data_IF_185457911135
#
_entry.id   IF_185457911135
#
_cell.length_a   1.000
_cell.length_b   1.000
_cell.length_c   1.000
_cell.angle_alpha   90.00
_cell.angle_beta   90.00
_cell.angle_gamma   90.00
#
_symmetry.space_group_name_H-M   'P 1'
#
loop_
_entity.id
_entity.type
_entity.pdbx_description
1 polymer ?
#
# COMPACT_ATOMS: atom_id res chain seq x y z
N UNK A 1 26.08 40.25 -45.25
CA UNK A 1 26.12 39.23 -44.18
C UNK A 1 26.96 38.32 -44.30
N UNK A 2 28.07 37.60 -44.38
CA UNK A 2 28.91 36.75 -44.89
C UNK A 2 27.63 35.24 -44.43
N UNK A 3 27.42 34.53 -45.41
CA UNK A 3 27.00 33.13 -45.55
C UNK A 3 27.55 32.69 -44.39
N UNK A 4 28.55 32.42 -43.88
CA UNK A 4 29.12 31.70 -42.61
C UNK A 4 28.68 32.15 -41.00
N UNK A 5 28.07 33.28 -41.18
CA UNK A 5 27.77 34.06 -39.85
C UNK A 5 26.35 33.74 -39.64
N UNK A 6 25.67 33.74 -40.82
CA UNK A 6 23.95 33.35 -41.02
C UNK A 6 24.29 31.72 -40.61
N UNK A 7 24.95 30.85 -40.93
CA UNK A 7 24.27 29.38 -40.66
C UNK A 7 25.06 29.44 -39.53
N UNK A 8 25.99 30.01 -38.69
CA UNK A 8 26.14 29.86 -37.13
C UNK A 8 25.02 30.43 -36.33
N UNK A 9 24.50 31.70 -36.75
CA UNK A 9 23.75 32.39 -35.65
C UNK A 9 22.54 31.10 -35.92
N UNK A 10 22.01 30.51 -37.15
CA UNK A 10 21.08 29.09 -37.10
C UNK A 10 21.32 28.36 -36.05
N UNK A 11 22.49 27.70 -36.23
CA UNK A 11 22.84 26.67 -35.68
C UNK A 11 22.68 26.54 -33.62
N UNK A 12 23.24 28.16 -33.83
CA UNK A 12 22.99 28.72 -31.86
C UNK A 12 22.10 28.66 -31.77
N UNK A 13 21.02 29.32 -32.63
CA UNK A 13 19.43 29.72 -32.28
C UNK A 13 19.00 28.23 -31.96
N UNK A 14 19.31 26.86 -33.00
CA UNK A 14 18.81 25.72 -32.83
C UNK A 14 18.73 24.96 -31.52
N UNK A 15 20.49 24.95 -31.17
CA UNK A 15 20.88 24.48 -30.06
C UNK A 15 20.58 25.17 -28.51
N UNK A 16 19.87 26.63 -28.33
CA UNK A 16 19.47 27.35 -27.29
C UNK A 16 17.69 26.95 -27.29
N UNK A 17 17.36 26.88 -28.43
CA UNK A 17 15.53 26.42 -28.53
C UNK A 17 15.45 24.94 -27.99
N UNK A 18 16.32 24.11 -28.39
CA UNK A 18 16.66 22.84 -28.16
C UNK A 18 17.11 22.56 -26.49
N UNK A 19 17.96 23.32 -26.12
CA UNK A 19 18.26 23.06 -24.79
C UNK A 19 17.46 23.74 -24.11
N UNK A 20 16.38 24.71 -24.29
CA UNK A 20 15.84 25.29 -23.43
C UNK A 20 14.15 24.50 -23.68
N UNK A 21 13.39 23.86 -24.61
CA UNK A 21 13.10 23.01 -24.54
C UNK A 21 13.31 21.40 -23.63
N UNK A 22 14.58 21.24 -23.88
CA UNK A 22 14.45 19.88 -22.92
C UNK A 22 14.28 20.21 -21.79
N UNK A 23 15.01 21.27 -20.82
CA UNK A 23 14.90 21.92 -19.71
C UNK A 23 13.36 21.81 -19.76
N UNK A 24 12.67 22.44 -19.89
CA UNK A 24 10.45 22.91 -19.91
C UNK A 24 10.21 21.69 -19.75
N UNK A 25 10.80 20.43 -20.79
CA UNK A 25 10.03 19.19 -20.68
C UNK A 25 10.44 18.27 -19.67
N UNK A 26 11.48 18.53 -19.51
CA UNK A 26 11.99 17.73 -18.25
C UNK A 26 11.81 18.71 -16.91
N UNK A 27 11.38 19.85 -16.80
CA UNK A 27 10.62 20.23 -15.61
C UNK A 27 9.64 19.98 -15.31
N UNK A 28 8.62 19.92 -16.13
CA UNK A 28 7.65 19.41 -16.38
C UNK A 28 7.15 17.99 -16.13
N UNK A 29 8.02 16.95 -16.66
CA UNK A 29 7.91 15.15 -16.80
C UNK A 29 8.50 15.33 -15.25
N UNK A 30 8.86 16.34 -14.20
CA UNK A 30 8.39 16.21 -12.84
C UNK A 30 7.71 15.73 -11.73
N UNK A 31 7.99 14.63 -11.61
CA UNK A 31 7.29 14.05 -10.06
C UNK A 31 6.43 14.69 -9.57
N UNK A 32 5.01 14.33 -9.97
CA UNK A 32 3.92 14.81 -8.72
C UNK A 32 4.54 13.98 -7.98
N UNK A 33 4.62 14.50 -6.28
CA UNK A 33 4.70 14.04 -5.45
C UNK A 33 3.25 13.66 -5.21
N UNK A 34 2.84 12.26 -4.62
CA UNK A 34 1.65 12.13 -4.11
C UNK A 34 1.57 12.59 -2.97
N UNK A 35 0.36 12.93 -3.60
CA UNK A 35 -0.03 14.10 -1.94
C UNK A 35 -1.36 13.36 -1.55
N UNK A 36 -1.03 13.09 -0.30
CA UNK A 36 -1.64 12.71 1.05
C UNK A 36 -3.46 13.15 0.85
N UNK A 37 -3.90 11.92 0.22
CA UNK A 37 -5.48 12.16 0.17
C UNK A 37 -6.31 11.75 1.92
N UNK A 38 -5.47 11.31 2.76
CA UNK A 38 -6.25 10.89 4.12
C UNK A 38 -5.88 9.93 4.82
N UNK A 39 -5.97 9.37 5.77
CA UNK A 39 -5.67 8.10 6.43
C UNK A 39 -6.73 7.05 6.47
N UNK A 40 -6.66 6.01 6.27
CA UNK A 40 -7.58 5.03 6.68
C UNK A 40 -7.04 3.92 7.81
N UNK A 41 -7.75 4.07 8.86
CA UNK A 41 -7.44 3.48 9.94
C UNK A 41 -8.10 2.08 10.83
N UNK A 42 -9.10 1.70 9.29
CA UNK A 42 -9.98 0.51 9.48
C UNK A 42 -9.93 -0.49 8.49
N UNK A 43 -10.01 -2.01 8.89
CA UNK A 43 -9.61 -3.25 8.91
C UNK A 43 -10.91 -3.02 7.42
N UNK A 44 -10.70 -3.77 6.40
CA UNK A 44 -11.52 -4.80 5.54
C UNK A 44 -11.28 -6.17 5.68
N UNK A 45 -10.18 -6.69 5.58
CA UNK A 45 -10.20 -8.21 5.73
C UNK A 45 -8.57 -8.28 6.75
N UNK A 46 -8.60 -9.35 7.31
CA UNK A 46 -7.31 -9.91 7.84
C UNK A 46 -7.59 -11.59 7.58
N UNK A 47 -6.50 -12.01 7.03
CA UNK A 47 -5.92 -13.43 6.83
C UNK A 47 -5.15 -13.95 7.57
N UNK A 48 -5.01 -14.82 8.10
CA UNK A 48 -4.18 -16.04 8.83
C UNK A 48 -3.68 -16.96 8.03
N UNK A 49 -2.04 -17.01 8.17
CA UNK A 49 -2.00 -18.71 7.63
C UNK A 49 -0.54 -18.97 7.74
N UNK A 50 -0.62 -20.29 7.78
CA UNK A 50 1.25 -20.62 8.04
C UNK A 50 2.28 -20.73 7.25
N UNK A 51 3.33 -20.26 7.32
CA UNK A 51 4.20 -20.31 6.73
C UNK A 51 5.54 -20.72 7.25
N UNK A 52 7.12 -20.81 6.69
CA UNK A 52 8.05 -20.74 7.44
C UNK A 52 8.16 -19.99 7.94
N UNK A 53 8.88 -20.49 9.33
CA UNK A 53 8.67 -19.59 10.87
C UNK A 53 7.75 -19.25 11.74
N UNK A 54 6.37 -20.22 11.16
CA UNK A 54 4.99 -19.41 12.16
C UNK A 54 3.91 -19.12 11.52
N UNK A 55 3.26 -18.39 12.06
CA UNK A 55 1.57 -18.23 11.65
C UNK A 55 1.92 -16.23 11.19
N UNK A 56 1.64 -16.16 10.14
CA UNK A 56 1.53 -14.80 9.31
C UNK A 56 0.19 -14.36 9.59
N UNK A 57 0.00 -13.22 9.53
CA UNK A 57 -1.19 -12.38 9.36
C UNK A 57 -1.09 -11.42 8.23
N UNK A 58 -1.54 -11.00 7.09
CA UNK A 58 -2.46 -10.22 6.53
C UNK A 58 -3.84 -9.04 6.75
N UNK A 59 -3.57 -7.58 6.98
CA UNK A 59 -4.52 -6.44 7.31
C UNK A 59 -4.51 -6.03 5.66
N UNK A 60 -5.84 -5.92 5.07
CA UNK A 60 -6.09 -4.97 4.33
C UNK A 60 -6.97 -4.01 4.62
N UNK A 61 -6.74 -2.51 4.56
CA UNK A 61 -7.62 -1.57 5.03
C UNK A 61 -9.14 -1.63 3.84
N UNK A 62 -10.07 -1.20 4.71
CA UNK A 62 -11.76 -0.88 4.04
C UNK A 62 -11.42 0.41 3.24
N UNK A 63 -12.35 -0.35 2.03
CA UNK A 63 -12.84 0.43 0.85
C UNK A 63 -11.94 -0.75 -0.71
N UNK A 64 -12.55 0.50 -1.40
CA UNK A 64 -11.93 0.05 -2.57
C UNK A 64 -10.79 0.69 -3.70
N UNK A 65 -10.00 0.27 -3.62
CA UNK A 65 -8.54 1.39 -3.97
C UNK A 65 -8.13 0.91 -5.61
N UNK A 66 -7.94 1.93 -6.02
CA UNK A 66 -6.86 2.19 -7.81
C UNK A 66 -5.63 1.66 -7.46
N UNK A 67 -5.20 0.95 -8.56
CA UNK A 67 -3.61 0.83 -8.41
C UNK A 67 -3.41 2.10 -9.52
N UNK A 68 -3.91 3.02 -9.92
CA UNK A 68 -3.84 3.94 -10.89
C UNK A 68 -3.49 5.58 -9.93
N UNK A 69 -4.82 5.45 -9.40
CA UNK A 69 -5.14 6.43 -8.88
C UNK A 69 -5.28 6.97 -7.25
N UNK A 70 -5.87 5.67 -6.17
CA UNK A 70 -5.72 6.32 -4.85
C UNK A 70 -4.98 4.75 -4.31
N UNK A 71 -3.56 5.00 -3.63
CA UNK A 71 -3.79 3.39 -3.29
C UNK A 71 -3.02 3.82 -1.80
N UNK A 72 -3.59 2.81 -0.99
CA UNK A 72 -3.32 2.88 0.77
C UNK A 72 -1.99 2.21 0.60
N UNK A 73 -1.09 2.94 1.55
CA UNK A 73 0.21 2.62 1.95
C UNK A 73 0.41 2.83 3.17
N UNK A 74 0.92 1.74 3.82
CA UNK A 74 0.95 1.33 5.27
C UNK A 74 2.35 2.60 6.02
N UNK A 75 1.95 3.22 6.82
CA UNK A 75 2.18 4.20 7.56
C UNK A 75 2.93 4.00 8.91
N UNK A 76 1.94 2.64 9.73
CA UNK A 76 2.22 2.50 10.85
C UNK A 76 1.42 1.00 10.96
N UNK A 77 2.12 -0.13 11.47
CA UNK A 77 1.24 -1.52 11.99
C UNK A 77 1.91 -1.89 12.47
N UNK A 78 1.05 -2.41 14.04
CA UNK A 78 1.55 -3.20 14.93
C UNK A 78 1.13 -4.78 14.66
N UNK A 79 1.55 -5.62 15.83
CA UNK A 79 0.96 -7.03 15.83
C UNK A 79 1.23 -7.40 17.07
N UNK A 80 0.83 -7.75 17.87
CA UNK A 80 1.19 -8.17 18.90
C UNK A 80 0.16 -9.38 19.58
N UNK A 81 0.87 -10.47 20.02
CA UNK A 81 0.67 -11.92 20.35
C UNK A 81 1.09 -12.14 22.14
N UNK A 82 -0.10 -11.99 22.94
CA UNK A 82 -0.34 -12.58 24.31
C UNK A 82 -0.78 -14.05 24.23
N UNK A 83 0.20 -15.06 24.20
CA UNK A 83 0.18 -16.11 24.53
C UNK A 83 -0.15 -16.91 25.88
N UNK A 84 0.18 -16.23 27.14
CA UNK A 84 -0.78 -16.12 28.12
C UNK A 84 -2.60 -16.04 28.03
N UNK A 85 -3.18 -15.07 27.68
CA UNK A 85 -4.45 -14.46 27.62
C UNK A 85 -5.19 -15.39 25.97
N UNK A 86 -3.89 -16.09 25.17
CA UNK A 86 -4.72 -16.12 23.95
C UNK A 86 -5.28 -14.90 22.89
N UNK A 87 -4.21 -14.02 23.20
CA UNK A 87 -4.77 -12.97 22.51
C UNK A 87 -4.06 -12.73 21.15
N UNK A 88 -4.62 -11.85 20.10
CA UNK A 88 -3.72 -10.96 19.09
C UNK A 88 -4.46 -9.99 18.76
N UNK A 89 -3.56 -8.96 18.82
CA UNK A 89 -4.16 -7.57 18.76
C UNK A 89 -3.48 -6.96 17.88
N UNK A 90 -4.21 -6.18 16.64
CA UNK A 90 -3.44 -5.87 15.29
C UNK A 90 -4.05 -4.64 15.23
N UNK A 91 -3.30 -3.84 14.66
CA UNK A 91 -3.85 -2.63 14.50
C UNK A 91 -2.51 -2.18 13.19
N UNK A 92 -3.21 -1.20 12.23
CA UNK A 92 -2.57 -0.89 10.62
C UNK A 92 -3.01 0.79 10.76
N UNK A 93 -2.58 1.15 10.35
CA UNK A 93 -2.58 2.64 9.59
C UNK A 93 -2.03 3.01 8.10
N UNK A 94 -2.88 3.25 7.28
CA UNK A 94 -2.99 3.51 6.10
C UNK A 94 -2.73 5.38 5.65
N UNK A 95 -1.63 5.45 4.53
CA UNK A 95 -1.97 6.79 4.25
C UNK A 95 -2.45 6.69 2.76
N UNK A 96 -3.54 7.18 2.72
CA UNK A 96 -3.72 7.40 0.30
C UNK A 96 -3.33 8.22 0.52
N UNK A 97 -2.93 7.85 -0.23
CA UNK A 97 -1.76 8.73 -2.01
C UNK A 97 -2.35 8.65 -3.06
N UNK A 98 -2.60 10.06 -3.36
CA UNK A 98 -3.30 10.29 -5.14
C UNK A 98 -2.30 10.90 -5.75
N UNK A 99 -2.04 9.50 -7.00
CA UNK A 99 -1.55 9.47 -7.78
C UNK A 99 -2.32 9.99 -8.82
N UNK A 100 -2.25 11.13 -8.71
CA UNK A 100 -3.25 12.53 -9.76
C UNK A 100 -1.93 13.09 -10.75
N UNK A 101 -1.95 12.55 -12.04
CA UNK A 101 -0.91 13.14 -12.91
C UNK A 101 -1.20 12.56 -13.97
N UNK A 102 -1.87 13.34 -15.04
CA UNK A 102 -2.41 12.79 -16.09
C UNK A 102 -3.81 12.66 -16.63
N UNK A 103 -4.17 12.56 -17.43
CA UNK A 103 -6.13 12.20 -17.93
C UNK A 103 -6.25 11.26 -18.31
N UNK A 104 -5.33 10.07 -17.61
CA UNK A 104 -6.11 8.90 -17.60
C UNK A 104 -7.12 8.97 -17.22
N UNK A 105 -8.29 8.13 -17.12
CA UNK A 105 -9.56 8.32 -16.13
C UNK A 105 -9.34 7.19 -15.10
N UNK A 106 -9.64 7.79 -13.95
CA UNK A 106 -9.02 6.74 -12.66
C UNK A 106 -10.14 5.63 -12.55
N UNK A 107 -9.66 3.96 -12.95
CA UNK A 107 -9.85 2.74 -12.97
C UNK A 107 -10.13 2.62 -11.83
N UNK A 108 -11.46 2.38 -11.58
CA UNK A 108 -11.88 1.78 -10.02
C UNK A 108 -11.95 0.52 -9.97
N UNK A 109 -10.95 -0.30 -9.96
CA UNK A 109 -10.65 -1.68 -9.92
C UNK A 109 -10.32 -2.36 -8.83
N UNK A 110 -10.56 -2.21 -7.71
CA UNK A 110 -10.73 -2.46 -6.56
C UNK A 110 -8.98 -3.59 -6.33
N UNK A 111 -7.91 -3.28 -7.16
CA UNK A 111 -7.06 -4.02 -6.80
C UNK A 111 -6.13 -3.30 -5.80
N UNK A 112 -5.75 -1.89 -6.39
CA UNK A 112 -5.20 -1.40 -5.71
C UNK A 112 -5.11 -1.13 -3.49
N UNK A 113 -5.94 -2.50 -3.17
CA UNK A 113 -5.48 -2.69 -1.92
C UNK A 113 -4.53 -2.95 -1.28
N UNK A 114 -3.66 -2.08 -0.39
CA UNK A 114 -2.38 -2.35 0.37
C UNK A 114 -2.83 -3.31 1.48
N UNK A 115 -2.06 -4.15 1.49
CA UNK A 115 -2.07 -5.22 2.08
C UNK A 115 -0.25 -5.09 3.32
N UNK A 116 -0.69 -5.20 4.71
CA UNK A 116 0.46 -5.35 5.44
C UNK A 116 0.89 -6.76 5.66
N UNK A 117 1.47 -7.35 6.04
CA UNK A 117 1.76 -9.24 6.77
C UNK A 117 3.04 -8.82 8.23
N UNK A 118 2.30 -8.88 9.10
CA UNK A 118 2.93 -9.80 10.07
C UNK A 118 3.44 -10.80 10.44
N UNK A 119 4.69 -10.97 11.04
CA UNK A 119 4.85 -12.20 11.33
C UNK A 119 4.53 -12.48 12.87
N UNK A 120 3.55 -13.55 13.29
CA UNK A 120 3.35 -13.80 14.66
C UNK A 120 3.99 -14.62 14.97
N UNK A 121 5.15 -15.52 14.16
CA UNK A 121 5.58 -16.73 15.21
C UNK A 121 4.92 -17.81 15.09
N UNK A 122 5.33 -18.55 15.83
CA UNK A 122 5.14 -19.87 16.57
C UNK A 122 4.01 -19.67 17.60
N UNK A 123 2.78 -20.09 17.33
CA UNK A 123 1.73 -19.97 18.22
C UNK A 123 1.40 -21.46 18.77
N UNK A 124 1.25 -21.00 19.93
CA UNK A 124 0.83 -22.57 20.69
C UNK A 124 -0.22 -22.98 20.35
N UNK A 125 -0.53 -24.14 20.14
CA UNK A 125 -1.76 -24.75 19.83
C UNK A 125 -3.24 -24.56 20.55
N UNK A 126 -4.31 -23.36 20.34
CA UNK A 126 -5.18 -23.05 21.27
C UNK A 126 -6.10 -21.67 19.76
N UNK A 127 -7.31 -21.53 20.81
CA UNK A 127 -7.80 -20.72 20.19
C UNK A 127 -7.42 -19.26 20.45
N UNK A 128 -6.68 -18.17 19.47
CA UNK A 128 -6.47 -17.11 19.97
C UNK A 128 -7.97 -16.29 19.46
N UNK A 129 -8.45 -15.02 20.57
CA UNK A 129 -9.01 -13.99 20.23
C UNK A 129 -8.23 -13.19 19.18
N UNK A 130 -8.89 -12.92 18.28
CA UNK A 130 -8.14 -11.95 17.43
C UNK A 130 -8.69 -10.18 17.37
N UNK A 131 -8.21 -9.76 17.67
CA UNK A 131 -8.31 -8.15 18.02
C UNK A 131 -8.06 -7.08 16.80
N UNK A 132 -8.57 -5.79 16.91
CA UNK A 132 -8.07 -5.35 15.60
C UNK A 132 -8.55 -3.61 16.52
N UNK A 133 -7.66 -3.20 16.98
CA UNK A 133 -7.73 -2.74 18.28
C UNK A 133 -8.59 -2.61 19.58
N UNK A 134 -9.31 -1.87 19.99
CA UNK A 134 -10.09 -2.45 20.41
C UNK A 134 -11.55 -3.41 20.50
N UNK A 135 -11.38 -3.67 19.18
CA UNK A 135 -12.62 -4.71 18.94
C UNK A 135 -12.32 -5.89 18.39
N UNK A 136 -13.20 -7.11 18.99
CA UNK A 136 -12.94 -8.11 18.77
C UNK A 136 -13.69 -9.07 17.55
N UNK A 137 -12.69 -9.41 16.21
CA UNK A 137 -12.68 -9.31 14.93
C UNK A 137 -13.42 -10.73 14.57
N UNK A 138 -12.79 -11.89 15.71
CA UNK A 138 -12.72 -13.32 15.53
C UNK A 138 -12.09 -14.27 16.50
N UNK A 139 -11.69 -15.40 15.96
CA UNK A 139 -11.01 -16.32 16.82
C UNK A 139 -10.01 -17.17 15.47
N UNK A 140 -8.96 -17.12 15.85
CA UNK A 140 -8.06 -17.84 15.18
C UNK A 140 -7.41 -19.46 15.75
N UNK A 141 -8.30 -20.50 15.01
CA UNK A 141 -7.48 -21.59 15.45
C UNK A 141 -6.49 -22.37 15.23
N UNK A 142 -5.53 -22.50 16.29
CA UNK A 142 -4.10 -23.14 15.97
C UNK A 142 -4.13 -24.11 16.29
N UNK A 143 -4.21 -25.34 15.73
CA UNK A 143 -4.21 -26.81 15.56
C UNK A 143 -2.77 -27.53 16.12
N UNK A 144 -3.10 -28.11 16.69
CA UNK A 144 -1.26 -29.26 17.15
C UNK A 144 -2.15 -30.20 16.31
N UNK A 145 -0.42 -30.87 15.90
CA UNK A 145 -0.25 -32.21 14.69
C UNK A 145 -0.60 -32.12 13.57
N UNK A 146 -1.24 -30.50 13.12
CA UNK A 146 -1.79 -30.70 11.58
C UNK A 146 -1.26 -29.18 11.39
N UNK A 147 -1.42 -28.86 10.12
CA UNK A 147 -1.38 -27.17 9.49
C UNK A 147 -2.32 -26.94 9.82
N UNK A 148 -2.13 -25.21 10.56
CA UNK A 148 -3.21 -24.51 10.67
C UNK A 148 -4.10 -24.22 9.62
N UNK A 149 -5.37 -24.25 8.71
CA UNK A 149 -5.42 -23.51 7.56
C UNK A 149 -5.82 -22.48 7.50
N UNK A 150 -5.56 -21.60 6.23
CA UNK A 150 -5.79 -20.54 6.32
C UNK A 150 -7.19 -19.95 6.59
N UNK A 151 -7.16 -19.17 7.75
CA UNK A 151 -8.21 -18.50 7.69
C UNK A 151 -8.53 -16.91 7.93
N UNK A 152 -9.41 -16.67 7.12
CA UNK A 152 -9.82 -15.18 7.11
C UNK A 152 -11.12 -14.53 7.66
N UNK A 153 -11.23 -13.39 8.13
CA UNK A 153 -12.49 -12.39 8.71
C UNK A 153 -12.42 -11.29 7.51
N UNK A 154 -13.30 -11.17 7.62
CA UNK A 154 -14.22 -9.64 6.50
C UNK A 154 -15.01 -8.65 7.38
N UNK A 155 -14.82 -7.80 7.64
CA UNK A 155 -15.38 -6.46 7.69
C UNK A 155 -16.46 -6.00 6.93
N UNK A 156 -17.55 -6.63 7.17
CA UNK A 156 -18.79 -6.50 6.20
C UNK A 156 -19.62 -5.33 6.89
N UNK A 157 -19.22 -4.43 7.90
CA UNK A 157 -20.26 -3.60 8.38
C UNK A 157 -20.22 -2.43 6.92
N UNK A 158 -21.46 -2.20 6.37
CA UNK A 158 -21.93 -1.01 5.84
C UNK A 158 -22.01 0.12 6.26
#
# INVERSE_FOLDING_TARGET
>A
MKPQIRNILIFVLGMVTFAVGSFIVSTFVFVRRPTPAGTVEDWGRICFWPDVGGIYAAVSPRGCYSTTCTTPKLQAGTAIVDTQAYRIDLETRFVLEETSGFPLPCIENCAGGGEVTFALGDLIPNDYGVWFRDEKVGELMVFSGRPTPRQCFENTAD
#
